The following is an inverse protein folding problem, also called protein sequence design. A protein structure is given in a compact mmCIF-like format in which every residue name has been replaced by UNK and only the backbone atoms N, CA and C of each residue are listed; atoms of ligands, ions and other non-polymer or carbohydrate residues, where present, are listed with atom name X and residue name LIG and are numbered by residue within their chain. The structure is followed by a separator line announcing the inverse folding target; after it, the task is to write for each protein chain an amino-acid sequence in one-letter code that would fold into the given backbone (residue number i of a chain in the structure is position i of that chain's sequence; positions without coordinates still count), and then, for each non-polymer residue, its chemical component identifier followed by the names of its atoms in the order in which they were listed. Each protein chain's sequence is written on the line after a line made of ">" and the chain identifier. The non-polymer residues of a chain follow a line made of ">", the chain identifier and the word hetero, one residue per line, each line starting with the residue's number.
data_IF_973905349591
#
_entry.id   IF_973905349591
#
_cell.length_a   1.000
_cell.length_b   1.000
_cell.length_c   1.000
_cell.angle_alpha   90.00
_cell.angle_beta   90.00
_cell.angle_gamma   90.00
#
_symmetry.space_group_name_H-M   'P 1'
#
loop_
_entity.id
_entity.type
_entity.pdbx_description
1 polymer ?
#
# COMPACT_ATOMS: atom_id res chain seq x y z
N UNK A 1 -29.74 -6.72 36.04
CA UNK A 1 -29.06 -7.65 35.64
C UNK A 1 -28.71 -7.10 34.03
N UNK A 2 -28.02 -6.47 33.88
CA UNK A 2 -27.49 -6.00 32.13
C UNK A 2 -27.47 -7.36 31.61
N UNK A 3 -27.62 -7.15 30.41
CA UNK A 3 -27.25 -8.29 29.35
C UNK A 3 -25.95 -8.81 29.06
N UNK A 4 -25.32 -9.61 29.05
CA UNK A 4 -23.82 -9.75 28.60
C UNK A 4 -24.24 -9.62 27.12
N UNK A 5 -24.44 -8.77 26.36
CA UNK A 5 -24.19 -9.07 24.99
C UNK A 5 -22.99 -9.24 24.33
N UNK A 6 -22.46 -10.70 23.22
CA UNK A 6 -22.19 -11.04 22.48
C UNK A 6 -20.55 -10.01 22.06
N UNK A 7 -19.56 -10.31 23.10
CA UNK A 7 -18.40 -11.04 22.55
C UNK A 7 -18.20 -11.67 21.67
N UNK A 8 -18.44 -11.15 20.14
CA UNK A 8 -18.22 -11.75 18.67
C UNK A 8 -17.04 -12.48 19.23
N UNK A 9 -16.53 -13.52 19.06
CA UNK A 9 -15.79 -14.36 18.92
C UNK A 9 -14.49 -13.80 17.66
N UNK A 10 -13.48 -12.81 18.03
CA UNK A 10 -12.88 -12.39 17.21
C UNK A 10 -11.41 -13.25 17.79
N UNK A 11 -11.25 -14.46 16.33
CA UNK A 11 -9.79 -15.05 16.87
C UNK A 11 -8.82 -14.14 16.80
N UNK A 12 -8.21 -13.38 17.82
CA UNK A 12 -7.23 -12.80 18.09
C UNK A 12 -5.98 -13.42 17.68
N UNK A 13 -5.34 -13.30 16.54
CA UNK A 13 -3.77 -13.90 16.44
C UNK A 13 -2.64 -12.42 17.04
N UNK A 14 -2.52 -13.04 18.37
CA UNK A 14 -1.03 -11.86 18.90
C UNK A 14 0.19 -12.20 18.29
N UNK A 15 0.16 -11.63 17.20
CA UNK A 15 1.80 -11.38 16.76
C UNK A 15 3.10 -10.59 17.13
N UNK A 16 3.98 -10.61 17.08
CA UNK A 16 5.05 -10.05 17.73
C UNK A 16 5.02 -8.57 18.00
N UNK A 17 4.42 -7.84 17.39
CA UNK A 17 4.11 -6.40 16.66
C UNK A 17 3.20 -5.69 16.55
N UNK A 18 1.80 -7.11 16.81
CA UNK A 18 0.39 -6.37 16.80
C UNK A 18 -0.44 -7.71 17.08
N UNK A 19 -1.79 -6.98 17.02
CA UNK A 19 -2.95 -7.39 17.05
C UNK A 19 -3.75 -7.84 15.86
N UNK A 20 -3.47 -9.14 15.10
CA UNK A 20 -3.87 -9.52 13.66
C UNK A 20 -5.91 -9.47 13.80
N UNK A 21 -6.47 -9.17 13.59
CA UNK A 21 -7.87 -9.41 13.41
C UNK A 21 -8.33 -10.34 11.88
N UNK A 22 -9.11 -11.54 12.21
CA UNK A 22 -9.55 -12.20 11.34
C UNK A 22 -10.99 -12.03 11.44
N UNK A 23 -11.45 -12.21 10.12
CA UNK A 23 -12.66 -11.50 9.76
C UNK A 23 -14.04 -12.71 9.81
N UNK A 24 -14.19 -13.27 10.89
CA UNK A 24 -14.95 -13.79 11.25
C UNK A 24 -16.67 -13.51 10.78
N UNK A 25 -17.05 -12.36 10.88
CA UNK A 25 -18.79 -12.16 10.54
C UNK A 25 -18.83 -10.79 10.15
N UNK A 26 -18.11 -10.12 9.32
CA UNK A 26 -18.19 -8.87 8.94
C UNK A 26 -17.65 -8.70 7.57
N UNK A 27 -17.49 -10.09 6.82
CA UNK A 27 -17.07 -9.34 5.58
C UNK A 27 -18.44 -9.15 4.38
N UNK A 28 -17.76 -8.21 3.26
CA UNK A 28 -19.32 -7.56 2.95
C UNK A 28 -19.32 -9.09 1.91
N UNK A 29 -20.12 -8.77 0.72
CA UNK A 29 -21.24 -9.75 -0.18
C UNK A 29 -20.12 -10.20 -1.19
N UNK A 30 -19.31 -9.06 -1.38
CA UNK A 30 -18.22 -8.85 -2.43
C UNK A 30 -17.26 -7.61 -1.66
N UNK A 31 -15.82 -8.23 -2.32
CA UNK A 31 -14.97 -7.37 -1.86
C UNK A 31 -14.50 -6.18 -3.35
N UNK A 32 -15.42 -6.33 -4.28
CA UNK A 32 -15.36 -5.46 -5.62
C UNK A 32 -16.20 -4.90 -5.36
N UNK A 33 -15.77 -3.57 -5.96
CA UNK A 33 -16.90 -2.08 -6.02
C UNK A 33 -17.75 -2.41 -7.02
N UNK A 34 -18.79 -1.81 -6.77
CA UNK A 34 -19.70 -1.71 -7.91
C UNK A 34 -19.38 -1.44 -9.30
N UNK A 35 -19.96 -1.95 -10.18
CA UNK A 35 -19.56 -1.13 -12.06
C UNK A 35 -20.00 0.12 -12.19
N UNK A 36 -20.11 0.92 -11.00
CA UNK A 36 -20.53 2.32 -11.24
C UNK A 36 -19.48 2.61 -10.70
N UNK A 37 -19.61 2.52 -9.44
CA UNK A 37 -17.76 3.14 -8.19
C UNK A 37 -16.37 2.59 -9.26
N UNK A 38 -16.68 1.88 -9.66
CA UNK A 38 -15.55 1.35 -10.85
C UNK A 38 -15.62 2.21 -12.00
N UNK A 39 -16.32 2.49 -12.78
CA UNK A 39 -16.28 3.59 -13.64
C UNK A 39 -16.35 5.19 -13.56
N UNK A 40 -16.51 5.37 -12.35
CA UNK A 40 -16.06 6.66 -11.41
C UNK A 40 -14.57 6.90 -11.48
N UNK A 41 -13.65 5.73 -10.26
CA UNK A 41 -12.91 5.43 -10.21
C UNK A 41 -11.88 5.74 -11.73
N UNK A 42 -11.96 4.77 -12.39
CA UNK A 42 -11.43 4.24 -13.71
C UNK A 42 -11.95 5.71 -15.04
N UNK A 43 -12.56 6.76 -14.68
CA UNK A 43 -13.05 8.05 -15.00
C UNK A 43 -11.81 8.83 -15.71
N UNK A 44 -12.13 9.17 -16.81
CA UNK A 44 -10.52 10.11 -17.52
C UNK A 44 -11.01 11.42 -16.40
N UNK A 45 -11.73 11.77 -16.00
CA UNK A 45 -12.14 12.86 -14.76
C UNK A 45 -11.19 12.98 -13.56
N UNK A 46 -11.29 11.54 -13.10
CA UNK A 46 -10.40 11.27 -12.26
C UNK A 46 -8.86 11.26 -12.23
N UNK A 47 -8.40 10.62 -13.70
CA UNK A 47 -7.23 10.71 -13.68
C UNK A 47 -6.69 11.98 -14.44
N UNK A 48 -7.17 12.77 -14.61
CA UNK A 48 -7.02 13.99 -15.05
C UNK A 48 -6.63 14.76 -14.08
N UNK A 49 -6.72 14.76 -13.23
CA UNK A 49 -6.59 15.38 -11.77
C UNK A 49 -4.99 15.60 -11.76
N UNK A 50 -3.61 14.52 -12.16
CA UNK A 50 -2.38 14.64 -12.21
C UNK A 50 -2.44 14.04 -10.67
N UNK A 51 -2.76 12.71 -10.75
CA UNK A 51 -2.75 11.47 -10.02
C UNK A 51 -1.61 10.67 -10.47
N UNK A 52 -0.38 10.45 -9.84
CA UNK A 52 0.55 9.65 -10.24
C UNK A 52 0.01 8.08 -10.26
N UNK A 53 -1.63 8.00 -9.76
CA UNK A 53 -2.18 6.54 -9.64
C UNK A 53 -2.29 6.20 -10.74
N UNK A 54 -2.29 4.72 -11.10
CA UNK A 54 -2.05 4.25 -12.64
C UNK A 54 -3.48 3.46 -13.00
N UNK A 55 -4.15 2.97 -14.16
CA UNK A 55 -4.82 1.86 -13.83
C UNK A 55 -4.37 0.44 -13.22
N UNK A 56 -2.88 0.32 -13.50
CA UNK A 56 -2.04 -0.87 -12.94
C UNK A 56 -2.34 -1.12 -11.07
N UNK A 57 -2.53 0.29 -10.73
CA UNK A 57 -2.38 0.20 -9.20
C UNK A 57 -3.99 -0.02 -8.61
N UNK A 58 -5.09 0.43 -9.29
CA UNK A 58 -6.06 -0.11 -9.59
C UNK A 58 -6.39 -1.53 -9.35
N UNK A 59 -5.99 -2.13 -10.58
CA UNK A 59 -6.10 -3.83 -10.45
C UNK A 59 -5.13 -4.54 -9.77
N UNK A 60 -3.79 -4.23 -9.12
CA UNK A 60 -3.29 -4.66 -8.12
C UNK A 60 -4.24 -4.35 -6.81
N UNK A 61 -4.36 -3.51 -6.74
CA UNK A 61 -5.82 -3.11 -5.38
C UNK A 61 -7.19 -4.25 -5.36
N UNK A 62 -7.63 -4.81 -6.42
CA UNK A 62 -8.48 -4.90 -6.54
C UNK A 62 -7.79 -6.56 -6.55
N UNK A 63 -6.93 -7.20 -6.87
CA UNK A 63 -6.79 -8.32 -6.65
C UNK A 63 -6.05 -9.04 -5.43
N UNK A 64 -5.00 -7.73 -4.73
CA UNK A 64 -4.90 -7.88 -3.33
C UNK A 64 -6.08 -8.10 -2.46
N UNK A 65 -6.95 -7.52 -2.55
CA UNK A 65 -8.31 -7.36 -2.01
C UNK A 65 -9.30 -8.33 -1.89
N UNK A 66 -9.26 -8.58 -3.33
CA UNK A 66 -10.04 -10.03 -3.39
C UNK A 66 -9.15 -11.31 -2.97
N UNK A 67 -8.11 -11.26 -2.61
CA UNK A 67 -7.25 -12.44 -1.55
C UNK A 67 -7.62 -12.25 -0.18
N UNK A 68 -7.21 -11.01 0.33
CA UNK A 68 -7.90 -10.73 1.61
C UNK A 68 -8.70 -11.19 2.06
N UNK A 69 -10.04 -11.16 1.24
CA UNK A 69 -11.31 -11.23 1.26
C UNK A 69 -11.11 -12.43 1.13
N UNK A 70 -10.84 -13.62 0.01
CA UNK A 70 -10.69 -15.12 0.18
C UNK A 70 -10.54 -15.87 1.28
N UNK A 71 -8.81 -15.04 1.83
CA UNK A 71 -8.29 -15.46 2.99
C UNK A 71 -8.97 -14.88 4.40
N UNK A 72 -10.39 -14.40 4.35
CA UNK A 72 -10.88 -13.75 5.52
C UNK A 72 -9.40 -12.84 6.27
N UNK A 73 -8.80 -11.94 5.45
CA UNK A 73 -7.57 -10.91 6.14
C UNK A 73 -7.92 -10.07 6.56
N UNK A 74 -8.72 -9.62 7.48
CA UNK A 74 -8.91 -7.55 7.68
C UNK A 74 -7.72 -6.89 8.66
N UNK A 75 -8.41 -5.83 8.59
CA UNK A 75 -7.79 -5.12 9.43
C UNK A 75 -7.95 -3.60 8.77
N UNK A 76 -7.42 -2.55 9.33
CA UNK A 76 -7.49 -0.92 8.35
C UNK A 76 -6.87 -1.21 7.66
N UNK A 77 -6.62 0.20 6.90
CA UNK A 77 -6.01 0.35 5.47
C UNK A 77 -5.37 1.82 5.64
N UNK A 78 -4.38 2.16 5.20
CA UNK A 78 -3.46 3.37 5.73
C UNK A 78 -2.97 4.05 4.40
N UNK A 79 -3.10 5.11 4.35
CA UNK A 79 -2.14 5.68 3.17
C UNK A 79 -1.07 6.79 3.77
N UNK A 80 0.00 6.97 3.50
CA UNK A 80 1.14 8.08 3.80
C UNK A 80 1.11 8.69 3.11
N UNK A 81 0.71 10.07 2.89
CA UNK A 81 0.73 11.04 1.89
C UNK A 81 -0.57 11.11 0.93
N UNK A 82 -1.68 11.55 0.86
CA UNK A 82 -2.83 11.24 0.21
C UNK A 82 -2.69 11.89 -0.94
N UNK A 83 -2.10 13.19 -1.08
CA UNK A 83 -2.43 14.05 -1.87
C UNK A 83 -3.68 14.39 -2.44
N UNK A 84 -4.02 14.57 -3.45
CA UNK A 84 -5.74 14.44 -3.83
C UNK A 84 -6.75 13.47 -3.12
N UNK A 85 -6.43 12.35 -2.73
CA UNK A 85 -7.28 11.43 -2.20
C UNK A 85 -7.85 9.88 -3.36
N UNK A 86 -7.19 10.27 -4.77
CA UNK A 86 -7.30 9.10 -5.32
C UNK A 86 -7.09 7.99 -5.40
N UNK A 87 -5.67 7.50 -4.31
CA UNK A 87 -5.64 5.89 -3.87
C UNK A 87 -6.66 5.76 -2.79
N UNK A 88 -6.89 6.83 -1.79
CA UNK A 88 -7.95 6.42 -0.63
C UNK A 88 -9.29 6.03 -1.48
N UNK A 89 -9.38 6.85 -2.86
CA UNK A 89 -10.58 6.65 -2.92
C UNK A 89 -10.51 4.88 -3.68
N UNK A 90 -9.42 4.77 -4.32
CA UNK A 90 -9.76 3.41 -4.38
C UNK A 90 -9.54 2.47 -3.65
N UNK A 91 -8.37 2.23 -2.29
CA UNK A 91 -8.70 1.99 -1.30
C UNK A 91 -10.18 1.70 -0.42
N UNK A 92 -10.61 2.55 -0.18
CA UNK A 92 -12.26 2.62 0.35
C UNK A 92 -13.62 1.75 -0.40
N UNK A 93 -12.97 1.89 -1.69
CA UNK A 93 -14.08 1.07 -2.63
C UNK A 93 -13.41 -0.35 -2.62
N UNK A 94 -12.02 -1.03 -2.21
CA UNK A 94 -11.80 -1.97 -2.02
C UNK A 94 -11.95 -2.64 -0.85
N UNK A 95 -12.78 -2.41 0.12
CA UNK A 95 -13.02 -2.78 1.16
C UNK A 95 -13.34 -4.43 1.47
N UNK A 96 -12.59 -4.62 2.74
CA UNK A 96 -13.42 -6.57 2.34
C UNK A 96 -13.96 -6.89 3.29
N UNK A 97 -14.11 -5.63 4.68
CA UNK A 97 -15.47 -6.06 5.34
C UNK A 97 -15.85 -4.53 5.72
N UNK A 98 -17.16 -4.77 6.51
CA UNK A 98 -18.45 -3.80 6.68
C UNK A 98 -17.75 -2.31 8.04
N UNK A 99 -16.33 -3.17 8.92
CA UNK A 99 -16.10 -2.33 9.96
C UNK A 99 -14.83 -2.02 9.14
N UNK A 100 -14.22 -2.08 8.03
CA UNK A 100 -13.08 -1.38 7.76
C UNK A 100 -12.88 0.21 7.31
N UNK A 101 -12.21 0.52 7.76
CA UNK A 101 -12.12 2.06 7.68
C UNK A 101 -10.11 2.51 7.08
N UNK A 102 -10.62 3.46 6.19
CA UNK A 102 -9.31 3.66 5.58
C UNK A 102 -8.54 5.13 6.47
N UNK A 103 -7.61 4.77 6.90
CA UNK A 103 -7.10 6.03 7.48
C UNK A 103 -5.94 7.18 6.18
N UNK A 104 -6.01 8.13 6.20
CA UNK A 104 -5.44 9.16 5.17
C UNK A 104 -4.42 10.33 5.86
N UNK A 105 -2.87 9.79 6.40
CA UNK A 105 -2.01 10.39 6.90
C UNK A 105 -1.36 11.17 6.17
N UNK A 106 -1.52 12.88 5.96
CA UNK A 106 -1.03 13.79 5.28
C UNK A 106 -0.82 15.04 6.18
N UNK A 107 0.33 15.76 5.50
CA UNK A 107 0.38 17.53 6.36
C UNK A 107 -0.90 18.11 5.69
N UNK A 108 -1.50 17.82 4.86
CA UNK A 108 -2.09 18.53 3.77
C UNK A 108 -1.98 19.95 4.08
N UNK A 109 -2.56 21.00 4.72
CA UNK A 109 -2.01 21.96 4.23
C UNK A 109 -0.80 23.01 4.95
N UNK A 110 -0.28 22.03 5.91
CA UNK A 110 1.05 22.31 6.73
C UNK A 110 1.98 22.00 6.30
N UNK A 111 2.29 22.48 4.62
CA UNK A 111 3.41 22.41 3.83
C UNK A 111 5.02 22.74 4.56
N UNK A 112 4.64 23.73 5.46
CA UNK A 112 6.30 23.89 6.30
C UNK A 112 7.15 23.34 6.76
N UNK A 113 6.47 21.86 7.21
CA UNK A 113 7.04 20.64 7.54
C UNK A 113 7.22 19.43 6.47
N UNK A 114 7.24 19.92 5.06
CA UNK A 114 7.13 18.77 4.12
C UNK A 114 9.24 19.61 3.66
N UNK A 115 9.44 18.31 4.09
CA UNK A 115 11.08 18.24 3.36
C UNK A 115 11.31 17.83 1.82
N UNK A 116 10.41 17.57 1.29
CA UNK A 116 10.22 17.34 -0.56
C UNK A 116 10.44 19.12 -1.08
N UNK A 117 9.98 19.88 -0.19
CA UNK A 117 9.63 21.09 -0.85
C UNK A 117 11.56 22.16 -0.52
N UNK A 118 12.23 21.72 -0.54
CA UNK A 118 14.10 22.02 -0.23
C UNK A 118 14.33 22.37 -1.61
N UNK A 119 13.56 21.70 -2.88
CA UNK A 119 14.40 22.12 -4.56
C UNK A 119 13.40 23.53 -4.86
N UNK A 120 12.49 24.26 -3.93
CA UNK A 120 11.97 25.16 -4.58
C UNK A 120 10.90 25.03 -5.92
N UNK A 121 10.62 23.75 -6.03
CA UNK A 121 8.76 23.29 -6.52
C UNK A 121 8.26 23.48 -5.21
N UNK A 122 7.31 24.00 -5.14
CA UNK A 122 6.06 24.87 -4.68
C UNK A 122 5.24 23.64 -4.67
N UNK A 123 4.94 22.56 -4.52
CA UNK A 123 4.09 21.18 -4.66
C UNK A 123 3.06 21.60 -4.22
N UNK A 124 1.72 22.13 -4.97
CA UNK A 124 0.85 22.89 -4.47
C UNK A 124 0.08 22.30 -3.37
N UNK A 125 0.28 22.40 -2.63
CA UNK A 125 -0.21 20.93 -1.53
C UNK A 125 -1.65 21.28 -1.63
N UNK A 126 -2.14 19.72 -1.41
CA UNK A 126 -3.95 19.70 -2.09
C UNK A 126 -4.33 20.37 -0.28
N UNK A 127 -5.00 21.33 -0.46
CA UNK A 127 -6.05 21.59 0.47
C UNK A 127 -6.87 20.38 0.76
N UNK A 128 -7.14 20.19 2.01
CA UNK A 128 -7.74 18.71 2.44
C UNK A 128 -9.39 18.83 1.70
N UNK A 129 -9.73 20.00 1.65
CA UNK A 129 -10.97 20.04 0.05
C UNK A 129 -11.01 19.33 -0.93
N UNK A 130 -9.78 19.14 -1.63
CA UNK A 130 -9.71 18.59 -2.63
C UNK A 130 -9.42 17.02 -2.62
N UNK A 131 -9.05 16.26 -1.55
CA UNK A 131 -9.60 15.26 -0.90
C UNK A 131 -10.50 14.61 -0.70
N UNK A 132 -11.59 15.42 0.01
CA UNK A 132 -12.75 15.06 0.33
C UNK A 132 -13.84 15.49 -1.09
N UNK A 133 -13.12 16.26 -1.70
CA UNK A 133 -14.00 16.02 -3.38
C UNK A 133 -14.24 14.89 -4.15
N UNK A 134 -13.09 14.47 -4.20
CA UNK A 134 -12.50 12.65 -4.86
C UNK A 134 -13.19 12.01 -3.78
N UNK A 135 -13.31 11.90 -2.71
CA UNK A 135 -13.36 10.75 -1.54
C UNK A 135 -14.71 10.25 -1.94
N UNK A 136 -15.35 11.48 -1.30
CA UNK A 136 -17.38 12.16 -1.42
C UNK A 136 -17.78 11.09 -2.37
N UNK A 137 -16.97 11.04 -3.80
CA UNK A 137 -17.56 10.50 -5.52
C UNK A 137 -17.77 9.13 -4.90
N UNK A 138 -16.96 8.67 -4.19
CA UNK A 138 -17.34 7.12 -3.82
C UNK A 138 -18.59 6.47 -3.05
N UNK A 139 -19.05 7.79 -2.35
CA UNK A 139 -20.32 7.56 -1.72
C UNK A 139 -19.88 6.75 -0.47
N UNK A 140 -18.39 6.48 0.07
CA UNK A 140 -17.98 5.89 0.86
C UNK A 140 -17.10 7.18 2.72
N UNK A 141 -17.48 7.91 2.29
CA UNK A 141 -16.55 8.97 2.89
C UNK A 141 -16.76 8.78 4.61
N UNK A 142 -17.81 8.09 5.35
CA UNK A 142 -17.66 7.66 6.47
C UNK A 142 -17.21 6.56 6.65
N UNK A 143 -16.15 6.20 5.84
CA UNK A 143 -15.19 5.06 6.29
C UNK A 143 -13.55 5.15 6.18
N UNK A 144 -13.75 7.01 5.73
CA UNK A 144 -12.34 7.46 5.67
C UNK A 144 -11.81 8.39 6.92
N UNK A 145 -10.97 7.97 7.38
CA UNK A 145 -10.27 9.13 8.21
C UNK A 145 -9.28 9.59 7.88
N UNK A 146 -9.12 11.69 7.97
CA UNK A 146 -8.42 12.17 7.73
C UNK A 146 -6.93 12.57 8.91
N UNK A 147 -6.20 12.35 9.30
CA UNK A 147 -4.98 12.16 10.18
C UNK A 147 -4.25 13.63 9.44
N UNK A 148 -3.99 14.58 9.81
CA UNK A 148 -2.65 15.59 9.86
C UNK A 148 -1.43 15.62 10.46
N UNK A 149 -0.53 15.02 9.75
CA UNK A 149 0.26 14.47 10.37
C UNK A 149 1.52 14.43 9.91
N UNK A 150 3.03 14.86 10.48
CA UNK A 150 3.89 14.11 9.68
C UNK A 150 4.46 12.56 9.73
N UNK A 151 4.64 12.10 9.07
CA UNK A 151 4.97 10.64 10.00
C UNK A 151 6.34 10.27 10.49
N UNK A 152 7.35 11.35 10.06
CA UNK A 152 8.58 11.28 10.66
C UNK A 152 8.36 11.08 12.66
N UNK A 153 7.12 12.59 12.66
CA UNK A 153 7.07 12.21 14.36
C UNK A 153 6.37 11.07 15.46
N UNK A 154 5.83 10.07 14.11
CA UNK A 154 5.13 8.71 14.27
C UNK A 154 5.77 7.47 14.62
N UNK A 155 6.10 7.13 15.84
CA UNK A 155 6.42 5.83 15.74
C UNK A 155 5.19 4.67 15.44
N UNK A 156 5.82 3.79 15.35
CA UNK A 156 5.06 2.30 15.21
C UNK A 156 3.50 2.03 16.28
N UNK A 157 3.68 2.66 17.44
CA UNK A 157 3.06 2.22 19.23
C UNK A 157 1.61 3.75 18.31
N UNK A 158 2.51 4.66 18.44
CA UNK A 158 1.36 6.26 18.08
C UNK A 158 0.57 5.45 16.65
N UNK A 159 1.11 5.42 15.55
CA UNK A 159 0.67 4.71 14.24
C UNK A 159 -0.47 3.56 14.27
N UNK A 160 0.01 2.39 15.51
CA UNK A 160 -1.17 1.79 15.65
C UNK A 160 -2.19 1.94 16.44
N UNK A 161 -2.00 2.61 17.29
CA UNK A 161 -3.18 3.39 18.23
C UNK A 161 -3.87 4.53 17.46
N UNK A 162 -3.64 4.92 16.24
CA UNK A 162 -4.25 5.39 15.41
C UNK A 162 -5.39 4.41 15.00
N UNK A 163 -4.86 3.51 14.28
CA UNK A 163 -5.46 2.35 13.79
C UNK A 163 -6.25 1.54 14.29
N UNK A 164 -5.62 1.07 15.52
CA UNK A 164 -6.51 0.27 16.63
C UNK A 164 -6.17 -1.32 16.48
N UNK A 165 -5.98 -1.69 14.91
CA UNK A 165 -5.43 -3.20 15.07
C UNK A 165 -4.34 -3.04 13.74
N UNK A 166 -3.41 -4.04 14.01
CA UNK A 166 -2.69 -4.37 12.69
C UNK A 166 -3.23 -3.95 11.11
N UNK A 167 -2.86 -3.43 10.40
CA UNK A 167 -2.85 -2.72 9.15
C UNK A 167 -2.79 -4.00 8.18
N UNK A 168 -4.07 -4.36 7.14
CA UNK A 168 -3.92 -5.16 6.15
C UNK A 168 -3.18 -4.88 4.75
N UNK A 169 -3.40 -3.45 5.05
CA UNK A 169 -2.38 -2.85 3.62
C UNK A 169 -2.41 -1.82 4.27
N UNK A 170 -1.00 -0.75 3.90
CA UNK A 170 -0.71 0.73 3.67
C UNK A 170 0.58 1.15 2.31
N UNK A 171 0.01 2.21 1.97
CA UNK A 171 0.64 2.95 1.01
C UNK A 171 1.53 3.77 1.87
N UNK A 172 2.62 3.71 1.71
CA UNK A 172 3.87 4.55 1.67
C UNK A 172 3.97 5.67 0.50
N UNK A 173 3.39 6.37 0.60
CA UNK A 173 3.60 7.59 -0.80
C UNK A 173 3.85 9.36 -0.11
N UNK A 174 4.65 9.10 0.92
CA UNK A 174 5.16 10.53 1.44
C UNK A 174 5.99 11.21 1.22
N UNK A 175 7.36 11.55 1.90
CA UNK A 175 8.07 12.35 1.31
C UNK A 175 9.09 11.31 0.26
N UNK A 176 9.21 11.43 -0.36
CA UNK A 176 9.95 10.49 -1.11
C UNK A 176 11.50 10.88 -0.91
N UNK A 177 12.61 10.60 0.00
CA UNK A 177 13.47 10.69 0.36
C UNK A 177 14.05 9.65 1.09
N UNK A 178 15.61 9.08 1.31
CA UNK A 178 15.83 7.90 2.04
C UNK A 178 15.10 8.17 3.33
N UNK A 179 15.20 8.89 4.01
CA UNK A 179 15.31 9.09 5.59
C UNK A 179 13.45 8.59 5.94
N UNK A 180 12.77 9.36 5.34
CA UNK A 180 11.43 9.44 5.44
C UNK A 180 10.77 7.93 4.61
N UNK A 181 10.96 7.66 3.69
CA UNK A 181 10.55 6.51 3.50
C UNK A 181 11.33 5.09 4.07
N UNK A 182 12.89 5.12 4.68
CA UNK A 182 13.37 4.11 5.24
C UNK A 182 12.56 4.07 6.84
N UNK A 183 12.25 5.49 7.31
CA UNK A 183 11.34 5.43 8.41
C UNK A 183 9.85 4.86 8.91
N UNK A 184 9.41 5.31 7.40
CA UNK A 184 8.15 4.79 7.59
C UNK A 184 7.67 3.02 6.89
N UNK A 185 8.66 2.46 6.27
CA UNK A 185 9.31 1.14 5.92
C UNK A 185 9.55 0.58 7.70
N UNK A 186 10.47 0.73 8.19
CA UNK A 186 10.82 0.38 9.48
C UNK A 186 9.39 0.27 10.36
N UNK A 187 8.40 1.81 10.65
CA UNK A 187 7.29 1.91 11.04
C UNK A 187 6.36 0.73 11.00
N UNK A 188 5.96 0.98 9.72
CA UNK A 188 4.89 0.24 9.06
C UNK A 188 4.99 -1.58 8.97
N UNK A 189 6.42 -2.13 9.09
CA UNK A 189 6.98 -3.65 8.89
C UNK A 189 6.59 -4.11 10.44
N UNK A 190 6.32 -3.32 11.82
CA UNK A 190 6.96 -3.51 13.22
C UNK A 190 5.48 -4.19 13.63
N UNK A 191 4.21 -3.61 12.84
CA UNK A 191 2.98 -3.40 13.23
C UNK A 191 1.58 -3.95 12.13
N UNK A 192 2.25 -4.14 11.01
CA UNK A 192 1.62 -4.84 9.55
C UNK A 192 0.86 -6.37 10.20
N UNK A 193 -0.03 -6.33 9.54
CA UNK A 193 -0.78 -7.80 9.47
C UNK A 193 -0.20 -8.84 8.85
N UNK A 194 0.33 -9.95 9.53
CA UNK A 194 1.21 -11.14 9.23
C UNK A 194 1.30 -11.28 8.08
N UNK A 195 -0.41 -11.35 7.09
CA UNK A 195 -1.20 -11.29 5.87
C UNK A 195 -1.01 -10.08 5.36
N UNK A 196 -0.50 -8.97 5.56
CA UNK A 196 -0.73 -8.04 4.79
C UNK A 196 0.68 -7.53 4.02
N UNK A 197 0.24 -6.08 3.32
CA UNK A 197 0.92 -5.88 2.22
C UNK A 197 1.44 -4.15 2.30
N UNK A 198 2.60 -3.80 2.15
CA UNK A 198 2.85 -2.42 1.87
C UNK A 198 3.24 -2.35 0.54
N UNK A 199 2.20 -1.19 -0.20
CA UNK A 199 2.85 -0.58 -1.30
C UNK A 199 3.16 0.67 -1.45
N UNK A 200 4.42 0.75 -2.11
CA UNK A 200 5.65 1.77 -1.93
C UNK A 200 5.46 2.39 -3.26
N UNK A 201 5.67 3.81 -3.05
CA UNK A 201 5.05 4.42 -4.01
C UNK A 201 6.33 4.90 -4.48
N UNK A 202 6.33 5.05 -5.73
CA UNK A 202 7.77 6.11 -7.14
C UNK A 202 8.59 5.12 -6.68
N UNK A 203 8.95 3.92 -6.78
CA UNK A 203 10.14 2.81 -6.76
C UNK A 203 10.87 2.98 -8.20
N UNK A 204 10.20 2.90 -8.98
CA UNK A 204 11.02 2.94 -10.35
C UNK A 204 11.18 4.50 -11.25
N UNK A 205 10.66 5.63 -10.11
CA UNK A 205 10.79 7.11 -10.57
C UNK A 205 11.71 7.71 -10.11
N UNK A 206 13.44 7.77 -10.97
CA UNK A 206 14.36 8.36 -10.91
C UNK A 206 14.56 9.65 -10.14
N UNK A 207 13.30 10.32 -10.39
CA UNK A 207 13.15 11.65 -9.94
C UNK A 207 13.32 11.55 -8.10
N UNK A 208 12.82 10.66 -7.62
CA UNK A 208 12.63 10.20 -6.45
C UNK A 208 13.66 8.75 -6.32
N UNK A 209 14.64 9.05 -6.36
CA UNK A 209 15.41 7.79 -6.18
C UNK A 209 15.92 7.44 -4.77
N UNK A 210 15.79 8.64 -3.63
CA UNK A 210 15.81 8.25 -2.43
C UNK A 210 14.73 7.13 -1.85
N UNK A 211 13.58 6.37 -2.62
CA UNK A 211 12.53 5.60 -2.20
C UNK A 211 13.76 4.09 -2.26
N UNK A 212 14.02 3.85 -3.78
CA UNK A 212 15.15 2.76 -4.14
C UNK A 212 16.18 2.76 -3.06
N UNK A 213 16.88 3.83 -2.34
CA UNK A 213 18.31 3.53 -1.59
C UNK A 213 16.88 3.54 -0.31
N UNK A 214 16.03 3.40 0.22
CA UNK A 214 15.43 3.45 1.28
C UNK A 214 15.43 2.05 1.75
N UNK A 215 14.72 1.42 0.86
CA UNK A 215 14.31 0.20 0.46
C UNK A 215 15.34 -1.02 0.47
N UNK A 216 16.49 -0.71 -0.46
CA UNK A 216 17.50 -1.18 0.03
C UNK A 216 18.67 -1.10 1.22
N UNK A 217 18.64 0.33 1.90
CA UNK A 217 19.35 0.05 3.10
C UNK A 217 18.42 -1.29 4.26
N UNK A 218 17.08 -0.60 3.72
CA UNK A 218 16.04 -1.92 4.38
C UNK A 218 16.30 -2.78 4.20
N UNK A 219 16.68 -3.57 3.10
CA UNK A 219 16.88 -4.98 3.00
C UNK A 219 18.44 -5.63 3.81
N UNK A 220 19.40 -4.49 3.15
CA UNK A 220 20.58 -5.11 4.05
C UNK A 220 20.48 -4.98 5.74
N UNK A 221 19.57 -4.51 6.30
CA UNK A 221 19.04 -4.39 7.87
C UNK A 221 18.64 -5.93 8.29
N UNK A 222 17.55 -5.61 7.12
CA UNK A 222 16.35 -7.44 7.26
C UNK A 222 16.11 -8.20 6.35
N UNK A 223 17.08 -9.06 5.80
CA UNK A 223 17.06 -9.41 4.17
C UNK A 223 15.80 -10.09 4.30
N UNK A 224 15.33 -10.95 5.11
CA UNK A 224 14.60 -11.72 5.41
C UNK A 224 13.08 -11.11 5.80
N UNK A 225 12.76 -10.23 5.78
CA UNK A 225 11.73 -9.25 6.58
C UNK A 225 10.34 -9.12 5.39
N UNK A 226 10.72 -8.57 4.22
CA UNK A 226 10.12 -7.85 3.68
C UNK A 226 10.15 -7.98 2.00
N UNK A 227 9.50 -8.71 1.19
CA UNK A 227 9.58 -9.04 -0.05
C UNK A 227 8.82 -8.73 -0.85
N UNK A 228 9.42 -8.45 -2.08
CA UNK A 228 8.31 -7.91 -3.54
C UNK A 228 7.94 -8.43 -4.21
N UNK A 229 6.83 -9.07 -3.90
CA UNK A 229 5.85 -9.71 -4.87
C UNK A 229 5.15 -9.60 -6.28
N UNK A 230 5.10 -7.78 -6.33
CA UNK A 230 3.90 -7.27 -7.56
C UNK A 230 4.72 -5.84 -7.79
N UNK A 231 4.80 -5.46 -8.82
CA UNK A 231 5.12 -4.18 -9.05
C UNK A 231 4.21 -3.27 -10.59
N UNK A 232 3.99 -2.35 -10.36
CA UNK A 232 3.43 -1.28 -11.23
C UNK A 232 3.77 -0.02 -11.42
N UNK A 233 3.67 1.03 -13.02
CA UNK A 233 4.23 1.79 -12.96
C UNK A 233 4.82 2.67 -11.96
N UNK A 234 3.96 2.70 -10.72
CA UNK A 234 4.14 3.43 -9.76
C UNK A 234 5.07 2.88 -8.55
N UNK A 235 4.07 1.99 -8.27
CA UNK A 235 3.96 1.25 -6.58
C UNK A 235 4.72 -0.12 -6.85
N UNK A 236 5.64 -0.61 -5.67
CA UNK A 236 6.40 -2.01 -5.50
C UNK A 236 5.55 -2.35 -4.08
N UNK A 237 4.88 -3.22 -4.16
CA UNK A 237 4.12 -4.36 -2.96
C UNK A 237 5.23 -5.13 -3.07
N UNK A 238 5.28 -5.47 -1.32
CA UNK A 238 5.60 -6.07 -0.41
C UNK A 238 4.64 -6.77 0.48
N UNK A 239 5.31 -7.94 0.67
CA UNK A 239 4.61 -8.89 1.82
C UNK A 239 5.73 -9.61 2.72
N UNK A 240 5.46 -9.62 3.83
CA UNK A 240 6.51 -10.40 4.68
C UNK A 240 6.52 -11.76 4.17
N UNK A 241 8.34 -12.27 4.02
CA UNK A 241 8.53 -13.37 3.56
C UNK A 241 7.58 -15.20 3.38
N UNK A 242 7.25 -15.20 4.62
CA UNK A 242 5.99 -16.12 4.73
C UNK A 242 5.32 -16.44 4.11
N UNK A 243 4.81 -15.61 3.79
CA UNK A 243 3.41 -15.37 2.68
C UNK A 243 3.53 -15.15 0.99
N UNK A 244 4.67 -14.92 1.01
CA UNK A 244 5.23 -14.33 -0.01
C UNK A 244 5.32 -15.13 -1.60
N UNK A 245 5.00 -16.90 -1.23
CA UNK A 245 4.49 -17.67 -2.09
C UNK A 245 2.80 -17.62 -2.36
N UNK A 246 2.40 -17.60 -1.71
CA UNK A 246 0.84 -17.10 -1.52
C UNK A 246 0.14 -15.91 -2.45
N UNK A 247 1.51 -14.68 -2.31
CA UNK A 247 1.19 -13.34 -3.14
C UNK A 247 1.16 -13.40 -4.50
N UNK A 248 2.67 -13.94 -4.93
CA UNK A 248 2.85 -14.52 -6.25
C UNK A 248 2.33 -15.45 -6.76
N UNK A 249 1.76 -16.20 -6.13
CA UNK A 249 1.16 -17.51 -6.72
C UNK A 249 -0.55 -16.76 -7.16
N UNK A 250 -1.09 -15.69 -6.29
CA UNK A 250 -2.43 -14.97 -6.75
C UNK A 250 -1.71 -13.82 -7.79
N UNK A 251 -0.58 -13.36 -8.21
CA UNK A 251 -0.10 -12.18 -9.03
C UNK A 251 -0.04 -13.32 -10.41
N UNK A 252 0.43 -14.52 -10.55
CA UNK A 252 0.90 -15.40 -11.83
C UNK A 252 -0.36 -15.37 -12.04
N UNK A 253 -1.46 -15.73 -11.52
CA UNK A 253 -3.14 -16.36 -11.54
C UNK A 253 -3.50 -15.14 -12.79
N UNK A 254 -3.38 -14.13 -11.56
CA UNK A 254 -4.12 -12.45 -12.54
C UNK A 254 -3.08 -12.33 -13.60
N UNK A 255 -1.90 -12.31 -13.70
CA UNK A 255 -1.22 -12.10 -15.18
C UNK A 255 -2.09 -13.22 -16.16
N UNK A 256 -2.09 -14.57 -16.20
CA UNK A 256 -2.17 -15.49 -16.91
C UNK A 256 -3.94 -15.52 -17.59
N UNK A 257 -4.91 -14.52 -16.85
CA UNK A 257 -5.96 -14.31 -16.83
C UNK A 257 -6.15 -13.05 -17.42
N UNK A 258 -5.19 -12.36 -17.43
CA UNK A 258 -5.52 -10.85 -18.39
C UNK A 258 -4.67 -10.95 -19.46
N UNK A 259 -5.86 -10.39 -20.77
CA UNK A 259 -5.42 -10.73 -22.20
C UNK A 259 -4.48 -9.08 -22.16
N UNK A 260 -4.38 -8.40 -21.60
CA UNK A 260 -3.65 -7.40 -21.37
C UNK A 260 -2.46 -7.41 -21.33
N UNK A 261 -1.84 -8.30 -20.96
CA UNK A 261 -0.22 -8.38 -20.81
C UNK A 261 0.54 -9.63 -21.39
N UNK A 262 1.52 -9.10 -21.96
CA UNK A 262 2.29 -10.10 -22.94
C UNK A 262 3.55 -9.65 -21.54
N UNK A 263 3.26 -10.81 -20.78
CA UNK A 263 4.43 -11.68 -19.63
C UNK A 263 5.95 -11.17 -19.69
N UNK A 264 6.66 -10.17 -19.87
CA UNK A 264 8.09 -10.16 -19.54
C UNK A 264 8.48 -10.71 -17.90
N UNK A 265 8.77 -12.04 -18.24
CA UNK A 265 8.85 -12.38 -17.26
C UNK A 265 10.14 -12.64 -16.15
N UNK A 266 10.55 -11.60 -15.28
CA UNK A 266 11.32 -11.38 -14.38
C UNK A 266 11.21 -12.28 -13.18
N UNK A 267 12.76 -13.01 -13.34
CA UNK A 267 13.34 -13.78 -12.04
C UNK A 267 13.60 -12.79 -11.05
N UNK A 268 12.60 -13.02 -10.09
CA UNK A 268 13.08 -12.38 -8.70
C UNK A 268 13.77 -13.26 -7.83
N UNK A 269 15.20 -13.63 -8.03
CA UNK A 269 16.12 -14.67 -7.31
C UNK A 269 15.64 -15.85 -7.90
N UNK A 270 16.64 -16.94 -7.27
CA UNK A 270 16.92 -18.28 -8.69
C UNK A 270 15.93 -19.27 -8.36
N UNK A 271 14.71 -18.80 -7.32
CA UNK A 271 13.60 -19.32 -6.74
C UNK A 271 12.23 -18.94 -7.12
N UNK A 272 12.19 -17.15 -7.61
CA UNK A 272 11.15 -16.67 -7.76
C UNK A 272 10.53 -16.18 -9.32
N UNK A 273 9.51 -16.42 -9.66
CA UNK A 273 9.13 -15.73 -11.27
C UNK A 273 8.33 -14.60 -10.58
N UNK A 274 8.62 -13.41 -11.07
CA UNK A 274 6.63 -12.49 -11.25
C UNK A 274 6.83 -12.17 -13.03
N UNK A 275 5.32 -12.44 -12.84
CA UNK A 275 5.40 -11.78 -13.96
C UNK A 275 4.53 -10.04 -14.12
N UNK A 276 5.53 -9.78 -14.94
CA UNK A 276 5.10 -7.95 -14.80
C UNK A 276 4.30 -7.79 -16.13
N UNK A 277 3.47 -6.45 -15.94
CA UNK A 277 2.85 -5.95 -16.99
C UNK A 277 3.83 -5.77 -17.98
N UNK A 278 3.64 -5.29 -18.93
CA UNK A 278 4.91 -4.98 -20.14
C UNK A 278 4.88 -3.17 -19.73
N UNK A 279 4.28 -2.51 -18.92
CA UNK A 279 4.17 -1.35 -18.91
C UNK A 279 5.09 -0.90 -17.76
N UNK A 280 5.37 -2.14 -17.40
CA UNK A 280 6.55 -2.34 -16.10
C UNK A 280 7.73 -2.35 -16.14
N UNK A 281 8.49 -1.47 -16.23
CA UNK A 281 10.06 -1.67 -16.27
C UNK A 281 10.79 -1.67 -15.00
N UNK A 282 10.91 -2.99 -14.89
CA UNK A 282 11.92 -3.63 -13.27
C UNK A 282 13.23 -3.94 -13.24
N UNK A 283 13.98 -2.98 -13.04
CA UNK A 283 14.89 -2.55 -12.30
C UNK A 283 15.27 -4.18 -11.25
N UNK A 284 14.54 -5.20 -11.08
CA UNK A 284 14.92 -5.79 -9.84
C UNK A 284 15.31 -7.01 -10.07
N UNK A 285 15.82 -7.05 -10.87
CA UNK A 285 17.22 -8.42 -11.46
C UNK A 285 18.49 -7.41 -10.75
N UNK A 286 18.57 -6.24 -10.87
CA UNK A 286 20.01 -5.93 -10.18
C UNK A 286 19.77 -5.76 -8.86
N UNK A 287 19.13 -5.48 -7.75
CA UNK A 287 18.77 -5.86 -7.04
C UNK A 287 18.81 -7.03 -6.10
N UNK A 288 18.91 -7.93 -6.82
CA UNK A 288 18.95 -9.93 -5.76
C UNK A 288 19.65 -10.65 -6.65
N UNK A 289 20.35 -10.29 -7.89
CA UNK A 289 21.07 -10.62 -8.71
C UNK A 289 22.91 -10.62 -8.23
N UNK A 290 22.83 -9.10 -8.00
CA UNK A 290 24.47 -8.95 -7.57
C UNK A 290 25.07 -9.53 -6.04
N UNK A 291 24.93 -10.86 -5.56
CA UNK A 291 25.42 -11.21 -4.81
C UNK A 291 27.35 -11.54 -5.41
N UNK A 292 27.30 -11.62 -6.20
CA UNK A 292 28.38 -12.01 -6.92
C UNK A 292 29.23 -10.85 -7.87
N UNK A 293 28.98 -9.74 -7.65
CA UNK A 293 29.68 -8.31 -8.79
C UNK A 293 29.77 -7.45 -7.45
N UNK A 294 30.30 -7.52 -6.83
CA UNK A 294 31.27 -5.78 -5.98
C UNK A 294 30.87 -4.78 -7.14
N UNK A 295 30.08 -3.62 -6.61
CA UNK A 295 30.66 -2.61 -7.07
C UNK A 295 29.13 -2.00 -8.00
N UNK A 296 28.04 -2.26 -7.74
CA UNK A 296 27.33 -1.60 -8.59
C UNK A 296 25.82 -1.21 -7.61
N UNK A 297 25.86 -1.30 -6.51
CA UNK A 297 24.04 -1.01 -5.99
C UNK A 297 24.13 0.46 -4.84
N UNK A 298 25.30 1.29 -5.06
CA UNK A 298 25.30 2.46 -4.70
C UNK A 298 25.69 3.42 -5.29
N UNK A 299 24.92 4.11 -6.54
CA UNK A 299 24.85 5.36 -7.33
C UNK A 299 23.38 6.43 -7.48
#
# INVERSE_FOLDING_TARGET
>A
MPNRSNEADYMIERTPYGVAQLCNHQLLKSPLPSSDLSNILLSEGVFKFGTSASRSDYDAIRHISALHYASKICGPVAEIGVYKGWFVAVLVAHRVSSEEHVFAFDLFGDQSRNVDNSGGAVVHAPQIKYFWSIVNQTGLSEHVSTVQSNSLDLDSTQFLNVLRYSPRFVSIDGAHFRIATFHDLNMISRILHPAGVIALDDYNNDAWSGVKVAYGTFLAIWPELLHPFLATNSKLYLCFKPKHKMFVSEAEKWFQNSKRCSAKQLALSTDTRVHLDPEVLLDFVDATVSKDSNDRLFC
#
